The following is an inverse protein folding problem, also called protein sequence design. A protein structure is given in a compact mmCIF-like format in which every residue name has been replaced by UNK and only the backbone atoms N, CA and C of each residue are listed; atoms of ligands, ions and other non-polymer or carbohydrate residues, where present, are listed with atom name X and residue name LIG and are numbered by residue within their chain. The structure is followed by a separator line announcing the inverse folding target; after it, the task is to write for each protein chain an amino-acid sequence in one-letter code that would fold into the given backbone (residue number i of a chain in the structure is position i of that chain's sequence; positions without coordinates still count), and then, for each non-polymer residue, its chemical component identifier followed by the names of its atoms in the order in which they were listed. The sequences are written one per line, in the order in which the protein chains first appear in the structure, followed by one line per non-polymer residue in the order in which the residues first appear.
data_IF_102355361823
#
_entry.id   IF_102355361823
#
_cell.length_a   1.000
_cell.length_b   1.000
_cell.length_c   1.000
_cell.angle_alpha   90.00
_cell.angle_beta   90.00
_cell.angle_gamma   90.00
#
_symmetry.space_group_name_H-M   'P 1'
#
loop_
_entity.id
_entity.type
_entity.pdbx_description
1 polymer ?
#
# COMPACT_ATOMS: atom_id res chain seq x y z
N UNK A 1 11.07 -6.69 -26.87
CA UNK A 1 10.51 -6.90 -25.11
C UNK A 1 11.16 -5.80 -24.90
N UNK A 2 10.69 -4.37 -24.34
CA UNK A 2 10.87 -3.78 -23.65
C UNK A 2 11.57 -3.99 -22.12
N UNK A 3 12.55 -3.08 -21.56
CA UNK A 3 13.21 -3.64 -20.39
C UNK A 3 12.02 -3.50 -19.36
N UNK A 4 12.30 -4.93 -18.09
CA UNK A 4 11.54 -4.70 -17.26
C UNK A 4 10.82 -3.39 -16.25
N UNK A 5 11.34 -2.74 -16.28
CA UNK A 5 11.36 -1.08 -15.73
C UNK A 5 10.63 -0.06 -16.80
N UNK A 6 10.68 -0.84 -18.06
CA UNK A 6 9.81 0.47 -18.81
C UNK A 6 8.70 -0.04 -19.03
N UNK A 7 8.03 -0.84 -18.38
CA UNK A 7 6.87 -1.79 -18.42
C UNK A 7 6.11 -1.53 -17.29
N UNK A 8 6.58 -1.77 -16.32
CA UNK A 8 6.26 -1.28 -14.83
C UNK A 8 5.95 0.79 -14.65
N UNK A 9 6.60 1.16 -15.36
CA UNK A 9 6.91 2.78 -15.41
C UNK A 9 5.27 2.86 -16.12
N UNK A 10 5.02 2.32 -17.19
CA UNK A 10 3.62 2.22 -17.77
C UNK A 10 2.61 2.31 -16.89
N UNK A 11 2.78 1.51 -16.02
CA UNK A 11 1.32 0.59 -15.07
C UNK A 11 1.41 2.04 -14.22
N UNK A 12 2.88 2.69 -13.79
CA UNK A 12 2.45 3.77 -12.87
C UNK A 12 1.78 4.96 -13.10
N UNK A 13 2.44 4.90 -14.47
CA UNK A 13 1.65 6.37 -15.03
C UNK A 13 -0.10 6.49 -14.98
N UNK A 14 -0.47 4.93 -15.38
CA UNK A 14 -1.56 4.96 -15.71
C UNK A 14 -2.50 5.02 -14.64
N UNK A 15 -2.12 5.37 -13.18
CA UNK A 15 -3.01 4.73 -11.82
C UNK A 15 -2.50 5.82 -11.37
N UNK A 16 -3.82 6.67 -10.36
CA UNK A 16 -3.85 8.20 -9.55
C UNK A 16 -3.09 7.86 -7.82
N UNK A 17 -2.88 6.64 -7.98
CA UNK A 17 -3.06 6.00 -6.19
C UNK A 17 -1.64 6.49 -5.94
N UNK A 18 -0.17 6.84 -6.55
CA UNK A 18 1.01 7.20 -5.73
C UNK A 18 0.83 8.74 -6.24
N UNK A 19 1.40 9.10 -4.70
CA UNK A 19 1.51 10.69 -5.15
C UNK A 19 2.60 11.05 -6.25
N UNK A 20 2.21 12.30 -7.14
CA UNK A 20 3.10 12.58 -8.20
C UNK A 20 5.05 12.56 -7.47
N UNK A 21 5.15 12.88 -6.70
CA UNK A 21 6.27 13.11 -5.96
C UNK A 21 7.31 11.23 -5.57
N UNK A 22 6.22 10.27 -4.65
CA UNK A 22 6.49 9.20 -4.92
C UNK A 22 7.12 8.42 -6.49
N UNK A 23 5.93 8.65 -7.23
CA UNK A 23 6.49 8.65 -9.01
C UNK A 23 7.34 8.71 -9.40
N UNK A 24 7.57 9.92 -9.33
CA UNK A 24 8.55 10.51 -10.10
C UNK A 24 10.07 9.83 -9.65
N UNK A 25 10.54 9.71 -8.38
CA UNK A 25 11.10 9.09 -7.91
C UNK A 25 11.30 7.61 -7.82
N UNK A 26 9.96 6.82 -8.10
CA UNK A 26 10.46 5.18 -8.64
C UNK A 26 10.31 5.12 -10.32
N UNK A 27 10.13 6.00 -10.80
CA UNK A 27 10.28 6.20 -12.40
C UNK A 27 11.42 6.39 -13.08
N UNK A 28 12.60 7.30 -11.30
CA UNK A 28 13.57 7.69 -11.93
C UNK A 28 14.58 6.03 -11.41
N UNK A 29 14.09 5.49 -10.27
CA UNK A 29 14.66 4.12 -10.30
C UNK A 29 14.37 3.26 -11.38
N UNK A 30 13.64 2.68 -12.01
CA UNK A 30 12.76 2.25 -12.87
C UNK A 30 13.63 2.13 -14.61
N UNK A 31 14.05 3.47 -14.59
CA UNK A 31 14.78 3.65 -15.81
C UNK A 31 16.58 3.85 -15.37
N UNK A 32 16.83 3.14 -13.87
CA UNK A 32 18.47 3.45 -13.74
C UNK A 32 18.49 1.52 -13.76
N UNK A 33 20.27 1.38 -13.47
CA UNK A 33 20.63 0.30 -13.36
C UNK A 33 19.83 -0.43 -12.48
N UNK A 34 19.20 -0.01 -11.57
CA UNK A 34 18.77 -0.26 -9.86
C UNK A 34 17.07 -1.07 -10.27
N UNK A 35 16.47 -0.88 -10.98
CA UNK A 35 15.37 -1.35 -11.65
C UNK A 35 14.69 -2.45 -11.37
N UNK A 36 15.94 -3.62 -11.99
CA UNK A 36 15.78 -5.16 -11.51
C UNK A 36 15.53 -5.53 -10.32
N UNK A 37 16.49 -4.46 -9.32
CA UNK A 37 16.50 -5.00 -7.59
C UNK A 37 15.25 -4.16 -6.74
N UNK A 38 14.78 -3.18 -7.83
CA UNK A 38 13.81 -2.61 -7.04
C UNK A 38 12.41 -3.71 -7.35
N UNK A 39 12.32 -4.16 -8.49
CA UNK A 39 11.03 -5.45 -8.62
C UNK A 39 11.02 -6.43 -8.41
N UNK A 40 12.65 -7.49 -7.58
CA UNK A 40 12.66 -8.46 -7.13
C UNK A 40 12.03 -7.57 -5.81
N UNK A 41 12.26 -6.62 -5.33
CA UNK A 41 12.01 -6.42 -3.95
C UNK A 41 10.17 -6.36 -3.77
N UNK A 42 9.88 -6.10 -4.79
CA UNK A 42 8.08 -6.20 -5.17
C UNK A 42 7.43 -7.38 -5.33
N UNK A 43 8.43 -8.58 -6.06
CA UNK A 43 8.30 -9.47 -6.21
C UNK A 43 8.22 -10.34 -5.04
N UNK A 44 9.31 -10.07 -4.22
CA UNK A 44 9.65 -10.83 -2.48
C UNK A 44 8.10 -10.73 -2.17
N UNK A 45 7.93 -9.56 -2.07
CA UNK A 45 6.76 -9.07 -1.10
C UNK A 45 5.22 -9.79 -1.61
N UNK A 46 4.89 -9.38 -3.00
CA UNK A 46 4.04 -10.28 -3.68
C UNK A 46 4.14 -11.98 -3.41
N UNK A 47 5.18 -12.58 -3.14
CA UNK A 47 5.17 -13.95 -2.70
C UNK A 47 5.22 -14.04 -1.18
N UNK A 48 5.17 -13.26 -0.38
CA UNK A 48 4.43 -13.21 0.62
C UNK A 48 6.29 -13.31 1.50
N UNK A 49 7.54 -13.01 0.77
CA UNK A 49 9.04 -12.79 1.66
C UNK A 49 8.98 -11.27 2.15
N UNK A 50 8.02 -10.56 2.97
CA UNK A 50 7.64 -9.67 4.10
C UNK A 50 9.17 -9.23 4.23
N UNK A 51 10.32 -10.05 4.63
CA UNK A 51 11.17 -9.70 5.18
C UNK A 51 12.21 -9.62 4.42
N UNK A 52 12.46 -10.08 3.64
CA UNK A 52 13.77 -9.69 2.40
C UNK A 52 13.03 -8.44 1.49
N UNK A 53 11.59 -8.26 1.54
CA UNK A 53 11.30 -7.12 1.14
C UNK A 53 12.09 -5.32 1.55
N UNK A 54 11.06 -5.69 3.04
CA UNK A 54 11.27 -4.74 3.80
C UNK A 54 12.97 -4.24 3.86
N UNK A 55 14.05 -5.52 4.20
CA UNK A 55 15.03 -5.10 4.77
C UNK A 55 15.62 -4.78 3.42
N UNK A 56 16.20 -5.49 2.20
CA UNK A 56 16.25 -5.13 0.54
C UNK A 56 15.74 -3.24 0.69
N UNK A 57 14.48 -2.64 1.14
CA UNK A 57 14.22 -1.30 0.59
C UNK A 57 15.09 -0.52 1.12
N UNK A 58 15.65 -0.74 2.48
CA UNK A 58 16.95 0.21 3.09
C UNK A 58 17.53 0.75 2.24
N UNK A 59 18.19 0.40 0.79
CA UNK A 59 19.25 0.59 -0.42
C UNK A 59 18.62 1.41 -0.93
N UNK A 60 17.56 2.07 -0.97
CA UNK A 60 16.45 2.89 -1.50
C UNK A 60 16.16 4.23 -0.54
N UNK A 61 16.38 4.23 0.73
CA UNK A 61 16.67 5.26 1.75
C UNK A 61 16.94 6.71 1.10
N UNK A 62 18.26 6.26 0.66
CA UNK A 62 18.72 8.41 -0.60
C UNK A 62 17.99 8.75 -1.77
N UNK A 63 17.54 7.71 -2.30
CA UNK A 63 16.41 7.91 -3.43
C UNK A 63 15.08 8.31 -2.57
N UNK A 64 14.94 8.43 -1.64
CA UNK A 64 13.40 8.37 -0.51
C UNK A 64 12.16 7.65 -0.75
N UNK A 65 12.56 6.33 -1.31
CA UNK A 65 11.23 5.31 -1.18
C UNK A 65 11.90 4.22 -0.07
N UNK A 66 12.70 4.48 0.65
CA UNK A 66 12.36 3.41 1.86
C UNK A 66 11.06 3.84 2.81
N UNK A 67 10.04 3.83 1.81
CA UNK A 67 8.76 4.37 2.77
C UNK A 67 7.72 3.00 2.01
N UNK A 68 6.76 2.96 2.65
CA UNK A 68 5.68 1.66 2.45
C UNK A 68 5.19 2.11 1.25
N UNK A 69 4.41 3.60 0.85
CA UNK A 69 3.84 3.80 -0.54
C UNK A 69 4.58 3.21 -1.65
N UNK A 70 5.90 3.46 -1.49
CA UNK A 70 7.00 2.61 -3.09
C UNK A 70 6.69 0.98 -2.97
N UNK A 71 6.93 0.62 -1.50
CA UNK A 71 7.06 -0.87 -1.15
C UNK A 71 5.25 -1.35 -1.34
N UNK A 72 5.11 -1.01 -1.28
CA UNK A 72 3.35 -1.89 -1.38
C UNK A 72 2.40 -1.66 -2.54
N UNK A 73 2.62 -0.57 -3.44
CA UNK A 73 2.13 -0.34 -4.27
C UNK A 73 1.63 -1.40 -5.80
N UNK A 74 3.55 -1.86 -6.32
CA UNK A 74 3.35 -3.06 -7.25
C UNK A 74 2.52 -4.22 -6.87
N UNK A 75 3.07 -4.81 -5.20
CA UNK A 75 2.25 -5.83 -5.05
C UNK A 75 1.02 -5.71 -4.65
N UNK A 76 0.41 -4.61 -4.40
CA UNK A 76 -1.45 -4.40 -4.68
C UNK A 76 -1.84 -4.25 -5.91
N UNK A 77 -1.19 -3.92 -6.88
CA UNK A 77 -1.81 -4.54 -8.20
C UNK A 77 -1.25 -5.74 -8.72
N UNK A 78 -0.27 -6.24 -8.54
CA UNK A 78 -0.38 -7.76 -8.88
C UNK A 78 -0.97 -8.26 -7.94
N UNK A 79 -1.02 -8.18 -7.24
CA UNK A 79 -1.83 -9.51 -6.11
C UNK A 79 -2.67 -9.05 -5.41
N UNK A 80 -3.73 -8.13 -5.71
CA UNK A 80 -4.92 -7.48 -4.84
C UNK A 80 -5.72 -8.22 -3.80
N UNK A 81 -6.09 -9.28 -4.20
CA UNK A 81 -6.60 -10.33 -3.10
C UNK A 81 -5.86 -10.77 -1.96
N UNK A 82 -4.23 -10.72 -1.75
CA UNK A 82 -3.46 -10.81 -1.23
C UNK A 82 -2.32 -9.26 -0.72
N UNK A 83 -2.50 -8.16 -1.27
CA UNK A 83 -2.21 -7.49 -0.72
C UNK A 83 -2.96 -6.13 -0.54
N UNK A 84 -2.24 -5.08 0.68
CA UNK A 84 -3.07 -3.79 0.59
C UNK A 84 -2.18 -2.77 0.16
N UNK A 85 -2.46 -1.21 -0.20
CA UNK A 85 -1.55 -0.66 -0.60
C UNK A 85 -1.86 0.45 0.62
N UNK A 86 -0.07 0.23 1.54
CA UNK A 86 -0.73 1.08 2.37
C UNK A 86 -0.42 2.88 2.31
N UNK A 87 -1.24 3.52 2.65
CA UNK A 87 -1.47 5.36 2.81
C UNK A 87 -1.11 5.53 4.00
N UNK A 88 -0.07 5.80 4.77
CA UNK A 88 -0.24 5.96 6.27
C UNK A 88 -1.33 6.93 6.60
N UNK A 89 -1.22 8.10 6.53
CA UNK A 89 -2.70 9.41 6.93
C UNK A 89 -4.08 8.35 7.01
N UNK A 90 -4.33 7.56 5.72
CA UNK A 90 -5.67 7.16 5.37
C UNK A 90 -5.74 6.21 6.00
N UNK A 91 -4.91 5.03 6.94
CA UNK A 91 -4.59 4.25 6.77
C UNK A 91 -4.71 4.22 8.51
N UNK A 92 -4.06 4.48 9.18
CA UNK A 92 -3.98 5.35 10.43
C UNK A 92 -5.74 5.98 11.05
N UNK A 93 -5.96 6.81 10.08
CA UNK A 93 -7.66 7.52 10.30
C UNK A 93 -8.74 6.36 10.23
N UNK A 94 -8.29 5.40 9.69
CA UNK A 94 -9.26 4.44 9.34
C UNK A 94 -9.24 3.93 10.85
N UNK A 95 -8.02 3.02 11.16
CA UNK A 95 -7.46 2.46 12.55
C UNK A 95 -8.33 2.83 13.47
N UNK A 96 -7.81 4.06 13.61
CA UNK A 96 -8.70 4.63 14.81
C UNK A 96 -10.07 4.52 15.06
N UNK A 97 -10.50 5.04 13.74
CA UNK A 97 -11.66 4.69 13.60
C UNK A 97 -12.78 3.64 14.04
N UNK A 98 -12.46 2.12 13.73
CA UNK A 98 -12.91 1.33 14.00
C UNK A 98 -12.24 0.63 15.12
N UNK A 99 -11.27 1.27 16.09
CA UNK A 99 -10.79 1.09 16.94
C UNK A 99 -8.96 0.12 17.07
N UNK A 100 -8.70 -0.12 15.86
CA UNK A 100 -8.40 -1.52 15.70
C UNK A 100 -6.81 -0.78 16.38
N UNK A 101 -5.53 -2.01 16.38
CA UNK A 101 -4.49 -2.07 17.65
C UNK A 101 -2.86 -1.37 16.15
N UNK A 102 -3.59 -1.59 14.70
CA UNK A 102 -2.47 -0.67 14.16
C UNK A 102 -2.01 0.27 14.16
N UNK A 103 -3.13 1.31 14.66
CA UNK A 103 -2.05 2.91 14.91
C UNK A 103 -1.50 2.87 16.44
N UNK A 104 -0.76 1.55 16.74
CA UNK A 104 0.13 1.35 18.08
C UNK A 104 1.11 0.40 17.34
N UNK A 105 0.92 0.40 16.25
CA UNK A 105 1.96 -0.88 15.36
C UNK A 105 2.62 -0.35 14.61
N UNK A 106 2.11 0.75 14.05
CA UNK A 106 2.71 1.45 12.18
C UNK A 106 3.75 1.98 12.97
N UNK A 107 4.82 1.50 11.80
CA UNK A 107 6.14 2.30 12.11
C UNK A 107 6.23 2.94 10.55
N UNK A 108 6.91 4.17 10.04
CA UNK A 108 6.98 4.92 9.01
C UNK A 108 7.96 3.99 8.13
N UNK A 109 9.11 3.71 8.44
CA UNK A 109 10.14 2.43 7.78
C UNK A 109 9.42 0.98 7.80
N UNK A 110 9.67 0.65 6.37
CA UNK A 110 9.43 -0.45 6.77
C UNK A 110 9.46 -1.89 7.41
N UNK A 111 9.09 -2.58 7.63
CA UNK A 111 9.07 -3.53 9.03
C UNK A 111 7.79 -4.83 8.70
N UNK A 112 8.21 -6.08 8.99
CA UNK A 112 7.36 -7.01 8.90
C UNK A 112 6.21 -6.98 9.60
N UNK A 113 6.63 -6.58 10.77
CA UNK A 113 5.70 -6.17 12.10
C UNK A 113 4.32 -5.18 11.66
N UNK A 114 4.81 -4.09 11.55
CA UNK A 114 3.26 -3.22 10.40
C UNK A 114 2.70 -3.31 9.35
N UNK A 115 3.62 -4.43 8.61
CA UNK A 115 3.06 -4.95 7.57
C UNK A 115 1.64 -5.86 8.00
N UNK A 116 2.39 -6.66 8.99
CA UNK A 116 1.40 -7.70 9.33
C UNK A 116 0.33 -7.38 10.19
N UNK A 117 0.47 -6.53 11.14
CA UNK A 117 -0.67 -5.08 11.59
C UNK A 117 -1.66 -5.11 10.26
N UNK A 118 -1.08 -4.31 9.26
CA UNK A 118 -1.71 -4.07 8.15
C UNK A 118 -2.80 -4.58 7.50
N UNK A 119 -2.67 -6.06 7.20
CA UNK A 119 -2.99 -7.72 6.50
C UNK A 119 -4.28 -7.56 7.96
N UNK A 120 -3.97 -7.56 9.16
CA UNK A 120 -4.81 -7.78 10.18
C UNK A 120 -6.08 -7.28 9.99
N UNK A 121 -5.69 -5.61 10.04
CA UNK A 121 -6.69 -4.41 9.85
C UNK A 121 -7.21 -4.84 8.51
N UNK A 122 -6.83 -4.77 7.48
CA UNK A 122 -7.67 -4.99 6.24
C UNK A 122 -8.70 -6.67 5.94
N UNK A 123 -8.18 -7.61 7.15
CA UNK A 123 -8.47 -8.93 7.14
C UNK A 123 -9.69 -8.77 8.10
N UNK A 124 -9.96 -7.87 9.30
CA UNK A 124 -10.49 -7.36 9.97
C UNK A 124 -12.00 -7.07 9.48
N UNK A 125 -11.48 -6.14 8.79
CA UNK A 125 -12.30 -5.27 7.58
C UNK A 125 -13.28 -5.88 6.47
N UNK A 126 -12.59 -6.93 5.85
CA UNK A 126 -12.83 -7.26 4.67
C UNK A 126 -13.93 -8.66 5.73
N UNK A 127 -13.97 -9.11 6.84
CA UNK A 127 -14.90 -9.92 7.49
C UNK A 127 -16.16 -8.89 8.17
N UNK A 128 -15.75 -7.50 8.36
CA UNK A 128 -17.21 -6.61 8.75
C UNK A 128 -17.89 -6.27 7.50
N UNK A 129 -17.61 -6.78 6.35
CA UNK A 129 -18.21 -6.00 5.47
C UNK A 129 -18.74 -6.88 4.01
N UNK A 130 -18.16 -8.29 4.98
CA UNK A 130 -18.40 -9.90 3.90
C UNK A 130 -19.73 -9.67 3.43
N UNK A 131 -20.67 -9.18 3.90
CA UNK A 131 -22.41 -9.37 3.27
C UNK A 131 -22.40 -8.60 1.40
N UNK A 132 -21.24 -7.10 1.72
CA UNK A 132 -21.03 -6.64 0.70
C UNK A 132 -20.30 -6.93 -0.35
N UNK A 133 -19.71 -8.60 -0.17
CA UNK A 133 -18.80 -9.08 -1.52
C UNK A 133 -17.75 -8.74 -2.01
N UNK A 134 -16.89 -7.91 -1.22
CA UNK A 134 -16.06 -7.54 -1.88
C UNK A 134 -14.83 -8.48 -2.59
N UNK A 135 -14.59 -8.58 -3.51
CA UNK A 135 -13.96 -9.09 -4.73
C UNK A 135 -12.39 -9.50 -4.26
N UNK A 136 -11.59 -8.22 -3.67
CA UNK A 136 -10.33 -8.27 -3.45
C UNK A 136 -10.13 -7.04 -2.79
N UNK A 137 -8.68 -6.34 -2.29
CA UNK A 137 -8.23 -5.35 -0.98
C UNK A 137 -8.29 -4.15 -2.32
N UNK A 138 -9.09 -3.94 -3.24
CA UNK A 138 -9.35 -2.97 -4.27
C UNK A 138 -10.84 -2.21 -3.42
N UNK A 139 -11.47 -3.13 -3.19
CA UNK A 139 -12.64 -2.93 -2.23
C UNK A 139 -12.76 -2.68 -1.42
N UNK A 140 -11.37 -2.82 -0.64
CA UNK A 140 -11.24 -2.89 0.84
C UNK A 140 -11.08 -1.65 0.78
N UNK A 141 -9.68 -1.35 0.21
CA UNK A 141 -9.17 0.10 0.30
C UNK A 141 -10.28 0.72 -0.16
N UNK A 142 -11.29 0.55 -1.24
CA UNK A 142 -12.37 2.15 -1.41
C UNK A 142 -13.49 2.55 -0.40
N UNK A 143 -13.78 1.05 0.08
CA UNK A 143 -14.68 0.80 1.51
C UNK A 143 -13.87 1.70 2.37
N UNK A 144 -12.76 1.90 3.15
CA UNK A 144 -12.23 2.25 3.90
C UNK A 144 -11.98 4.12 3.89
N UNK A 145 -11.44 4.65 2.35
CA UNK A 145 -12.04 5.45 1.68
C UNK A 145 -12.99 6.40 1.95
N UNK A 146 -14.14 5.62 1.61
CA UNK A 146 -16.03 5.87 1.67
C UNK A 146 -16.12 6.13 3.66
N UNK A 147 -15.87 6.01 4.32
CA UNK A 147 -15.47 5.03 5.50
C UNK A 147 -15.07 6.45 5.97
N UNK A 148 -13.93 6.83 5.79
CA UNK A 148 -13.18 7.87 6.60
C UNK A 148 -13.41 9.45 6.14
N UNK A 149 -14.14 9.35 4.74
CA UNK A 149 -14.77 10.42 4.49
C UNK A 149 -16.24 10.92 4.70
N UNK A 150 -17.04 9.69 5.58
CA UNK A 150 -18.39 10.00 5.96
C UNK A 150 -18.28 10.96 6.75
N UNK A 151 -18.84 11.67 6.64
CA UNK A 151 -19.08 12.47 8.08
C UNK A 151 -20.82 12.24 8.27
N UNK A 152 -21.25 11.67 9.24
CA UNK A 152 -22.38 12.17 9.78
C UNK A 152 -23.28 13.45 8.69
N UNK A 153 -24.33 13.19 8.48
CA UNK A 153 -25.03 14.49 7.77
C UNK A 153 -25.67 14.90 9.31
N UNK A 154 -25.62 16.13 9.92
CA UNK A 154 -26.36 16.53 11.05
C UNK A 154 -27.75 15.77 11.94
N UNK A 155 -27.56 15.62 12.83
CA UNK A 155 -28.23 15.91 13.80
C UNK A 155 -28.54 16.97 14.46
N UNK A 156 -28.94 18.15 12.83
CA UNK A 156 -29.76 19.49 12.94
C UNK A 156 -31.11 18.86 13.22
N UNK A 157 -32.16 18.36 14.24
CA UNK A 157 -32.83 18.53 14.75
C UNK A 157 -33.63 19.98 14.60
N UNK A 158 -34.87 20.10 14.08
CA UNK A 158 -36.14 20.92 13.57
C UNK A 158 -35.58 22.20 14.57
#
# INVERSE_FOLDING_TARGET
MGAPGQTALRLFQATNLVDPYTKAKLADVLRSSDAVRFLSLSEALAHGDVSAACSGLVRFRDAGLCKWTALTYLPFLWRPDAHFYLKPVFTLEFARRVGHAFVYEYESTPNPATYAALLDLVSQTRKAVDDLKPQDNVDIHSFMWAAINYTERGDSED
#
